data_IF_994562115527
#
_entry.id   IF_994562115527
#
_cell.length_a   1.000
_cell.length_b   1.000
_cell.length_c   1.000
_cell.angle_alpha   90.00
_cell.angle_beta   90.00
_cell.angle_gamma   90.00
#
_symmetry.space_group_name_H-M   'P 1'
#
loop_
_entity.id
_entity.type
_entity.pdbx_description
1 polymer ?
#
# COMPACT_ATOMS: atom_id res chain seq x y z
N UNK A 1 12.42 9.11 84.82
CA UNK A 1 13.76 9.03 84.13
C UNK A 1 13.24 7.34 83.66
N UNK A 2 11.84 7.28 83.11
CA UNK A 2 11.34 6.02 82.63
C UNK A 2 10.93 6.85 80.56
N UNK A 3 10.82 6.26 79.85
CA UNK A 3 10.22 6.03 79.31
C UNK A 3 10.99 6.45 77.36
N UNK A 4 11.79 5.64 77.51
CA UNK A 4 12.39 5.85 75.67
C UNK A 4 12.87 3.99 75.35
N UNK A 5 11.70 3.18 75.77
CA UNK A 5 12.10 2.02 74.71
C UNK A 5 11.06 1.28 74.10
N UNK A 6 9.89 1.74 73.16
CA UNK A 6 9.08 1.30 72.75
C UNK A 6 8.74 1.98 71.34
N UNK A 7 9.78 1.92 70.18
CA UNK A 7 9.63 2.31 68.79
C UNK A 7 10.64 1.87 68.09
N UNK A 8 10.65 0.68 68.29
CA UNK A 8 11.23 -0.41 67.43
C UNK A 8 10.80 -1.73 67.35
N UNK A 9 9.82 -1.74 65.75
CA UNK A 9 9.21 -3.06 65.06
C UNK A 9 8.40 -2.47 64.04
N UNK A 10 8.71 -1.95 62.90
CA UNK A 10 8.16 -1.33 61.93
C UNK A 10 8.84 -2.54 61.02
N UNK A 11 8.55 -3.55 60.75
CA UNK A 11 8.75 -4.70 59.49
C UNK A 11 8.65 -3.86 58.36
N UNK A 12 9.98 -3.90 57.91
CA UNK A 12 10.09 -3.72 56.37
C UNK A 12 9.52 -4.91 55.49
N UNK A 13 8.46 -4.58 54.89
CA UNK A 13 8.11 -5.84 53.99
C UNK A 13 8.92 -5.43 52.81
N UNK A 14 9.37 -6.12 52.05
CA UNK A 14 10.13 -5.91 50.80
C UNK A 14 8.74 -5.87 49.88
N UNK A 15 8.85 -5.05 49.15
CA UNK A 15 7.95 -4.54 47.98
C UNK A 15 8.48 -5.35 46.90
N UNK A 16 7.84 -6.48 46.31
CA UNK A 16 7.96 -7.46 45.43
C UNK A 16 7.80 -6.55 44.40
N UNK A 17 8.49 -6.16 43.33
CA UNK A 17 8.74 -4.92 42.35
C UNK A 17 8.04 -6.12 41.66
N UNK A 18 6.78 -6.35 41.50
CA UNK A 18 5.95 -7.09 40.22
C UNK A 18 7.07 -6.37 38.69
N UNK A 19 8.03 -7.38 38.10
CA UNK A 19 8.53 -6.70 36.82
C UNK A 19 7.03 -7.22 35.68
N UNK A 20 6.26 -6.09 35.74
CA UNK A 20 5.12 -6.27 34.31
C UNK A 20 6.08 -6.30 32.86
N UNK A 21 7.09 -6.59 32.53
CA UNK A 21 7.47 -7.34 31.37
C UNK A 21 6.13 -7.21 30.29
N UNK A 22 5.86 -6.08 29.50
CA UNK A 22 5.02 -6.21 28.72
C UNK A 22 5.59 -6.90 28.00
N UNK A 23 5.11 -8.67 27.70
CA UNK A 23 5.57 -9.70 26.83
C UNK A 23 5.00 -8.84 25.49
N UNK A 24 5.72 -8.86 24.18
CA UNK A 24 5.31 -8.18 22.87
C UNK A 24 4.46 -9.09 22.53
N UNK A 25 3.22 -9.09 22.53
CA UNK A 25 2.16 -10.00 21.90
C UNK A 25 2.14 -10.44 20.62
N UNK A 26 2.94 -11.44 20.68
CA UNK A 26 3.89 -12.18 19.06
C UNK A 26 2.39 -12.18 18.57
N UNK A 27 2.65 -11.40 17.15
CA UNK A 27 2.10 -11.42 15.97
C UNK A 27 0.77 -12.82 16.12
N UNK A 28 0.00 -12.92 16.10
CA UNK A 28 -0.65 -14.03 16.47
C UNK A 28 -1.26 -14.06 14.95
N UNK A 29 -1.83 -15.65 14.75
CA UNK A 29 -2.61 -16.06 13.25
C UNK A 29 -4.03 -15.64 13.54
N UNK A 30 -4.59 -15.19 14.82
CA UNK A 30 -5.72 -14.55 15.03
C UNK A 30 -5.81 -13.14 14.54
N UNK A 31 -4.45 -12.49 14.45
CA UNK A 31 -5.11 -10.66 14.03
C UNK A 31 -6.19 -10.82 12.81
N UNK A 32 -5.77 -12.25 11.93
CA UNK A 32 -6.57 -12.11 10.89
C UNK A 32 -7.69 -12.68 10.74
N UNK A 33 -7.88 -13.33 11.41
CA UNK A 33 -9.39 -13.91 12.09
C UNK A 33 -10.04 -12.68 12.87
N UNK A 34 -9.37 -11.54 13.71
CA UNK A 34 -9.76 -10.94 14.05
C UNK A 34 -10.42 -9.75 13.47
N UNK A 35 -10.18 -9.57 11.73
CA UNK A 35 -10.47 -8.93 10.71
C UNK A 35 -12.51 -9.24 10.46
N UNK A 36 -12.78 -10.67 10.35
CA UNK A 36 -13.62 -11.47 10.15
C UNK A 36 -14.59 -10.83 9.32
N UNK A 37 -15.56 -10.33 9.73
CA UNK A 37 -16.53 -9.45 8.76
C UNK A 37 -16.40 -8.08 8.28
N UNK A 38 -15.51 -7.53 8.90
CA UNK A 38 -15.34 -6.26 8.54
C UNK A 38 -14.28 -6.23 7.23
N UNK A 39 -13.65 -7.17 6.91
CA UNK A 39 -12.75 -7.61 5.51
C UNK A 39 -14.34 -7.49 4.44
N UNK A 40 -15.14 -7.86 4.83
CA UNK A 40 -16.15 -7.55 3.28
C UNK A 40 -16.29 -6.00 3.12
N UNK A 41 -16.62 -5.45 4.55
CA UNK A 41 -17.29 -4.20 4.21
C UNK A 41 -15.98 -3.30 3.96
N UNK A 42 -14.52 -3.56 4.27
CA UNK A 42 -13.25 -2.83 3.33
C UNK A 42 -13.04 -2.83 2.26
N UNK A 43 -13.31 -4.26 1.87
CA UNK A 43 -13.01 -4.57 0.13
C UNK A 43 -14.57 -3.76 -0.47
N UNK A 44 -15.85 -4.16 -0.15
CA UNK A 44 -16.65 -3.41 -0.50
C UNK A 44 -16.31 -1.60 -0.93
N UNK A 45 -16.05 -1.16 0.67
CA UNK A 45 -16.04 0.26 0.62
C UNK A 45 -14.74 0.59 -0.22
N UNK A 46 -13.37 -0.27 -0.59
CA UNK A 46 -12.74 -0.03 -1.46
C UNK A 46 -12.91 -0.01 -3.12
N UNK A 47 -13.89 -1.05 -3.38
CA UNK A 47 -14.57 -1.25 -4.82
C UNK A 47 -15.57 -0.15 -4.78
N UNK A 48 -16.35 0.56 -3.89
CA UNK A 48 -16.78 1.76 -4.14
C UNK A 48 -16.08 3.18 -4.24
N UNK A 49 -14.71 3.33 -3.85
CA UNK A 49 -14.05 4.20 -3.53
C UNK A 49 -12.87 4.14 -5.58
N UNK A 50 -12.89 3.42 -5.54
CA UNK A 50 -12.38 2.41 -7.33
C UNK A 50 -13.49 3.04 -8.56
N UNK A 51 -14.89 2.37 -7.73
CA UNK A 51 -16.21 2.94 -8.83
C UNK A 51 -16.19 4.35 -8.99
N UNK A 52 -15.96 4.92 -8.08
CA UNK A 52 -15.89 6.65 -7.85
C UNK A 52 -15.09 7.04 -8.79
N UNK A 53 -13.84 6.66 -8.39
CA UNK A 53 -12.06 7.30 -8.95
C UNK A 53 -12.62 7.14 -10.79
N UNK A 54 -13.19 5.54 -10.95
CA UNK A 54 -13.52 5.21 -12.47
C UNK A 54 -14.33 6.01 -12.75
N UNK A 55 -15.44 6.02 -12.07
CA UNK A 55 -16.47 7.41 -12.70
C UNK A 55 -15.93 8.82 -13.56
N UNK A 56 -14.91 9.32 -12.41
CA UNK A 56 -14.55 10.25 -12.49
C UNK A 56 -13.55 10.84 -13.74
N UNK A 57 -13.50 9.46 -14.27
CA UNK A 57 -12.77 9.48 -15.56
C UNK A 57 -13.73 9.23 -16.80
N UNK A 58 -14.81 8.93 -16.78
CA UNK A 58 -15.56 8.75 -17.77
C UNK A 58 -16.07 9.28 -18.70
N UNK A 59 -15.89 11.07 -17.93
CA UNK A 59 -16.17 12.03 -19.59
C UNK A 59 -14.76 12.11 -19.99
N UNK A 60 -13.66 12.05 -20.04
CA UNK A 60 -12.66 11.41 -21.29
C UNK A 60 -12.25 10.34 -21.92
N UNK A 61 -12.41 8.96 -21.18
CA UNK A 61 -12.85 7.81 -21.67
C UNK A 61 -13.78 7.91 -22.82
N UNK A 62 -14.89 8.28 -22.89
CA UNK A 62 -16.26 8.54 -24.16
C UNK A 62 -15.49 9.32 -25.05
N UNK A 63 -14.28 9.69 -24.88
CA UNK A 63 -13.87 10.58 -25.91
C UNK A 63 -12.84 10.06 -26.48
N UNK A 64 -11.77 9.03 -25.72
CA UNK A 64 -10.41 8.45 -25.80
C UNK A 64 -9.23 9.16 -25.68
N UNK A 65 -9.46 10.42 -24.25
CA UNK A 65 -8.64 11.51 -24.30
C UNK A 65 -8.28 12.00 -25.34
N UNK A 66 -9.33 12.34 -26.13
CA UNK A 66 -9.04 13.63 -27.40
C UNK A 66 -9.33 14.79 -27.06
N UNK A 67 -9.33 15.54 -25.60
CA UNK A 67 -10.22 16.45 -25.46
C UNK A 67 -8.67 17.57 -25.01
N UNK A 68 -7.72 17.08 -25.46
CA UNK A 68 -6.53 18.66 -25.14
C UNK A 68 -6.35 18.95 -23.46
N UNK A 69 -6.78 20.39 -23.13
CA UNK A 69 -7.26 21.58 -21.95
C UNK A 69 -8.34 20.25 -21.39
N UNK A 70 -9.31 20.45 -21.78
CA UNK A 70 -10.67 19.84 -21.35
C UNK A 70 -10.25 18.66 -20.77
N UNK A 71 -10.02 17.72 -20.16
CA UNK A 71 -9.49 16.78 -19.18
C UNK A 71 -8.83 17.46 -18.24
N UNK A 72 -8.18 18.66 -18.15
CA UNK A 72 -7.43 18.70 -16.89
C UNK A 72 -8.81 19.75 -15.85
N UNK A 73 -9.53 20.21 -17.20
CA UNK A 73 -10.81 21.13 -16.09
C UNK A 73 -11.89 20.33 -16.06
N UNK A 74 -12.33 18.71 -16.53
CA UNK A 74 -13.17 17.88 -16.29
C UNK A 74 -12.63 16.98 -15.15
N UNK A 75 -10.94 17.13 -14.58
CA UNK A 75 -10.20 16.21 -13.84
C UNK A 75 -10.47 15.01 -14.38
N UNK A 76 -10.61 14.37 -15.44
CA UNK A 76 -10.20 12.78 -15.83
C UNK A 76 -9.11 12.46 -16.32
N UNK A 77 -7.66 13.80 -16.53
CA UNK A 77 -6.73 13.63 -16.54
C UNK A 77 -6.03 11.99 -16.15
N UNK A 78 -5.26 11.42 -17.36
CA UNK A 78 -4.75 10.05 -17.21
C UNK A 78 -3.22 9.98 -17.46
N UNK A 79 -2.28 9.24 -17.45
CA UNK A 79 -1.00 8.92 -18.47
C UNK A 79 -1.75 7.68 -18.71
N UNK A 80 -2.00 6.75 -18.12
CA UNK A 80 -2.21 5.28 -18.43
C UNK A 80 -2.56 5.38 -20.12
N UNK A 81 -3.68 5.63 -20.00
CA UNK A 81 -4.26 5.38 -21.34
C UNK A 81 -3.30 6.19 -22.95
N UNK A 82 -3.11 7.71 -23.15
CA UNK A 82 -1.80 8.43 -23.27
C UNK A 82 -0.35 7.30 -23.91
N UNK A 83 0.36 6.89 -22.54
CA UNK A 83 1.34 5.69 -22.32
C UNK A 83 0.79 4.60 -23.10
N UNK A 84 -0.14 3.89 -23.32
CA UNK A 84 -0.12 2.97 -24.35
C UNK A 84 0.22 3.17 -25.73
N UNK A 85 0.35 4.16 -26.12
CA UNK A 85 0.37 4.54 -27.45
C UNK A 85 1.82 5.28 -27.51
N UNK A 86 2.48 6.08 -26.52
CA UNK A 86 3.46 6.93 -26.26
C UNK A 86 4.78 5.78 -25.95
N UNK A 87 4.54 4.80 -25.49
CA UNK A 87 5.79 3.57 -24.87
C UNK A 87 5.22 2.73 -26.14
N UNK A 88 4.57 3.18 -27.04
CA UNK A 88 4.54 1.60 -28.36
C UNK A 88 3.89 0.16 -27.83
N UNK A 89 3.51 0.27 -27.14
CA UNK A 89 2.37 -0.90 -26.50
C UNK A 89 1.74 -1.33 -27.75
N UNK A 90 1.11 -0.32 -28.05
CA UNK A 90 -0.21 -0.68 -29.09
C UNK A 90 0.33 -1.11 -30.64
N UNK A 91 1.76 -1.22 -30.82
CA UNK A 91 2.68 -1.63 -31.68
C UNK A 91 3.49 -2.80 -31.66
N UNK A 92 3.24 -3.06 -30.20
CA UNK A 92 4.29 -4.49 -29.56
C UNK A 92 5.34 -4.37 -29.36
N UNK A 93 5.93 -3.01 -29.04
CA UNK A 93 7.33 -2.77 -28.13
C UNK A 93 7.36 -2.73 -26.49
N UNK A 94 8.53 -4.00 -26.63
CA UNK A 94 8.86 -3.88 -25.55
C UNK A 94 9.38 -3.39 -24.46
N UNK A 95 8.95 -2.50 -22.85
CA UNK A 95 9.49 -1.48 -22.51
C UNK A 95 11.04 -2.39 -22.04
N UNK A 96 12.34 -1.03 -22.11
CA UNK A 96 13.40 -1.43 -21.91
C UNK A 96 14.35 -2.36 -22.69
N UNK A 97 13.55 -2.94 -23.27
CA UNK A 97 14.07 -3.76 -24.45
C UNK A 97 14.04 -3.18 -25.83
N UNK A 98 13.08 -2.63 -26.35
CA UNK A 98 13.00 -2.04 -27.70
C UNK A 98 13.50 -0.27 -27.69
N UNK A 99 12.52 0.46 -26.48
CA UNK A 99 13.01 1.57 -25.80
C UNK A 99 13.34 2.01 -24.58
N UNK A 100 13.36 3.12 -24.21
CA UNK A 100 13.39 3.60 -22.65
C UNK A 100 12.11 3.77 -22.36
N UNK A 101 12.14 3.15 -21.03
CA UNK A 101 10.52 4.39 -20.49
C UNK A 101 10.85 4.74 -19.35
N UNK A 102 10.40 6.17 -18.96
CA UNK A 102 10.15 7.34 -17.86
C UNK A 102 10.31 6.37 -16.78
N UNK A 103 9.18 5.48 -16.62
CA UNK A 103 8.56 4.53 -15.44
C UNK A 103 9.73 3.89 -14.99
N UNK A 104 9.95 3.18 -13.72
CA UNK A 104 10.67 2.19 -13.18
C UNK A 104 10.19 1.06 -13.69
N UNK A 105 10.55 -0.09 -13.85
CA UNK A 105 11.16 -1.72 -14.34
C UNK A 105 9.58 -2.41 -13.79
N UNK A 106 9.18 -2.29 -12.53
CA UNK A 106 7.80 -2.84 -12.00
C UNK A 106 6.54 -2.41 -13.39
N UNK A 107 6.71 -1.28 -13.15
CA UNK A 107 5.31 -0.08 -13.82
C UNK A 107 5.57 -0.45 -15.70
N UNK A 108 6.75 -0.81 -16.19
CA UNK A 108 7.22 -1.21 -17.17
C UNK A 108 5.91 -2.61 -17.88
N UNK A 109 6.53 -3.51 -16.43
CA UNK A 109 6.06 -4.95 -16.49
C UNK A 109 4.66 -4.98 -16.43
N UNK A 110 4.11 -4.12 -15.57
CA UNK A 110 2.54 -3.93 -15.54
C UNK A 110 1.87 -3.84 -17.07
N UNK A 111 2.53 -2.27 -17.40
CA UNK A 111 2.08 -2.49 -18.48
C UNK A 111 2.07 -3.26 -19.66
N UNK A 112 3.05 -3.88 -19.89
CA UNK A 112 3.41 -4.73 -20.70
C UNK A 112 2.44 -6.01 -20.39
N UNK A 113 1.98 -6.31 -19.19
CA UNK A 113 1.26 -7.27 -19.10
C UNK A 113 0.00 -6.77 -19.57
N UNK A 114 -0.69 -5.69 -19.10
CA UNK A 114 -2.10 -5.37 -19.50
C UNK A 114 -2.26 -4.94 -20.97
N UNK A 115 -0.91 -4.79 -21.92
CA UNK A 115 -0.94 -4.54 -23.05
C UNK A 115 -1.01 -6.09 -23.85
N UNK A 116 -0.38 -7.12 -23.33
CA UNK A 116 -1.34 -8.15 -23.41
C UNK A 116 -1.97 -8.99 -23.09
N UNK A 117 -2.85 -8.72 -22.48
CA UNK A 117 -4.12 -8.77 -22.47
C UNK A 117 -4.97 -8.41 -23.17
N UNK A 118 -4.37 -7.44 -23.89
CA UNK A 118 -5.72 -6.68 -24.94
C UNK A 118 -5.20 -7.17 -26.13
N UNK A 119 -3.94 -8.31 -26.26
CA UNK A 119 -3.71 -7.96 -27.99
C UNK A 119 -4.42 -8.32 -28.57
N UNK A 120 -5.17 -9.28 -28.74
CA UNK A 120 -6.64 -9.67 -29.47
C UNK A 120 -7.60 -8.80 -29.61
N UNK A 121 -7.54 -7.82 -29.54
CA UNK A 121 -8.50 -6.93 -29.77
C UNK A 121 -7.99 -6.44 -31.22
N UNK A 122 -8.50 -5.99 -32.28
CA UNK A 122 -8.43 -5.54 -33.56
C UNK A 122 -8.72 -4.28 -33.87
N UNK A 123 -9.40 -3.58 -33.03
CA UNK A 123 -9.52 -2.35 -33.15
C UNK A 123 -9.27 -1.56 -32.34
N UNK A 124 -8.14 -1.05 -32.70
CA UNK A 124 -6.76 0.04 -32.12
C UNK A 124 -7.94 1.03 -31.29
N UNK A 125 -8.99 1.90 -31.44
CA UNK A 125 -9.28 2.21 -30.20
C UNK A 125 -10.17 1.74 -29.24
N UNK A 126 -10.85 0.57 -29.56
CA UNK A 126 -11.19 0.13 -28.29
C UNK A 126 -10.26 -1.34 -27.36
N UNK A 127 -9.18 -1.52 -27.93
CA UNK A 127 -8.11 -1.75 -27.49
C UNK A 127 -6.97 -0.90 -26.81
N UNK A 128 -7.05 0.79 -26.86
CA UNK A 128 -6.57 1.23 -26.12
C UNK A 128 -7.24 1.39 -24.62
N UNK A 129 -8.58 1.61 -24.68
CA UNK A 129 -9.64 1.91 -23.92
C UNK A 129 -9.53 0.78 -23.02
N UNK A 130 -9.94 -0.41 -23.54
CA UNK A 130 -9.98 -2.00 -22.97
C UNK A 130 -8.21 -2.14 -22.11
N UNK A 131 -6.92 -1.45 -22.37
CA UNK A 131 -5.64 -1.60 -21.91
C UNK A 131 -6.10 -0.52 -20.67
N UNK A 132 -6.51 0.69 -20.61
CA UNK A 132 -6.94 1.52 -19.64
C UNK A 132 -7.87 0.87 -18.02
N UNK A 133 -8.74 -0.38 -18.65
CA UNK A 133 -9.85 -0.85 -17.89
C UNK A 133 -9.08 -2.19 -17.40
N UNK A 134 -8.16 -2.62 -18.01
CA UNK A 134 -7.60 -3.75 -17.40
C UNK A 134 -6.44 -3.68 -16.21
N UNK A 135 -5.90 -1.71 -16.48
CA UNK A 135 -4.71 -1.46 -16.01
C UNK A 135 -5.90 -0.65 -14.30
N UNK A 136 -6.56 -0.28 -14.71
CA UNK A 136 -7.46 -0.09 -13.39
C UNK A 136 -8.25 -1.20 -12.28
N UNK A 137 -8.48 -2.32 -13.54
CA UNK A 137 -8.51 -3.61 -12.10
C UNK A 137 -7.47 -3.98 -11.64
N UNK A 138 -5.93 -4.14 -12.55
CA UNK A 138 -5.19 -4.63 -11.01
C UNK A 138 -4.53 -3.41 -10.57
N UNK A 139 -4.79 -2.21 -10.74
CA UNK A 139 -4.59 -1.06 -9.47
C UNK A 139 -5.71 -0.69 -8.46
N UNK A 140 -6.90 -1.37 -9.06
CA UNK A 140 -7.68 -1.46 -7.79
C UNK A 140 -7.74 -3.11 -6.73
N UNK A 141 -7.11 -3.91 -7.29
CA UNK A 141 -6.35 -4.97 -6.63
C UNK A 141 -5.57 -4.56 -5.47
N UNK A 142 -4.62 -3.43 -5.88
CA UNK A 142 -3.33 -3.01 -5.21
C UNK A 142 -4.16 -1.77 -3.88
N UNK A 143 -4.80 -1.10 -4.35
CA UNK A 143 -5.91 -0.51 -2.93
C UNK A 143 -6.74 -1.03 -2.23
N UNK A 144 -7.36 -2.17 -2.70
CA UNK A 144 -8.22 -3.04 -1.71
C UNK A 144 -6.86 -3.94 -1.06
N UNK A 145 -5.93 -4.26 -1.06
CA UNK A 145 -5.09 -5.17 -0.56
C UNK A 145 -4.16 -3.79 0.54
N UNK A 146 -4.03 -2.32 0.03
CA UNK A 146 -3.12 -1.53 1.00
C UNK A 146 -4.29 -1.11 1.81
N UNK A 147 -5.35 -1.12 1.66
CA UNK A 147 -6.50 -0.52 2.59
C UNK A 147 -6.69 -1.83 3.70
N UNK A 148 -6.81 -2.54 3.56
CA UNK A 148 -6.84 -4.39 4.17
C UNK A 148 -5.58 -4.25 5.02
N UNK A 149 -4.39 -4.27 4.28
CA UNK A 149 -2.79 -3.85 4.92
C UNK A 149 -2.81 -2.61 6.16
N UNK A 150 -3.91 -1.56 5.99
CA UNK A 150 -3.87 -0.63 6.56
C UNK A 150 -4.93 -0.95 8.15
N UNK A 151 -5.80 -1.44 7.68
CA UNK A 151 -6.51 -2.36 8.94
C UNK A 151 -6.27 -3.26 9.75
N UNK A 152 -4.95 -4.26 9.05
CA UNK A 152 -3.98 -5.07 9.93
C UNK A 152 -3.31 -4.55 10.40
N UNK A 153 -2.82 -3.36 9.92
CA UNK A 153 -1.49 -2.64 11.03
C UNK A 153 -2.20 -1.66 12.17
N UNK A 154 -3.34 -0.95 12.17
CA UNK A 154 -4.35 -0.57 12.85
C UNK A 154 -4.82 -1.34 14.16
N UNK A 155 -5.01 -2.36 13.50
CA UNK A 155 -5.44 -3.41 15.14
C UNK A 155 -6.61 -3.44 14.94
N UNK A 156 -7.28 -4.26 15.82
CA UNK A 156 -8.46 -4.70 15.61
C UNK A 156 -10.11 -3.54 16.20
N UNK A 157 -9.58 -2.57 16.86
CA UNK A 157 -9.96 -1.54 17.96
C UNK A 157 -9.98 -0.66 17.08
N UNK A 158 -8.70 0.16 16.08
CA UNK A 158 -8.64 0.85 15.10
C UNK A 158 -8.71 0.21 13.51
N UNK A 159 -9.44 -0.78 13.40
CA UNK A 159 -9.36 -0.99 11.46
C UNK A 159 -10.31 -0.30 10.43
N UNK A 160 -11.31 0.77 11.94
CA UNK A 160 -12.10 1.19 10.07
C UNK A 160 -11.17 2.68 9.79
N UNK A 161 -10.32 2.33 10.75
CA UNK A 161 -9.03 4.23 10.06
C UNK A 161 -8.83 3.69 8.87
N UNK A 162 -8.89 2.71 8.28
CA UNK A 162 -8.91 2.35 6.84
C UNK A 162 -9.32 2.52 5.88
N UNK A 163 -10.92 2.89 6.31
CA UNK A 163 -11.94 4.21 5.60
C UNK A 163 -11.08 5.36 5.21
N UNK A 164 -10.35 5.84 5.74
CA UNK A 164 -10.04 7.35 5.86
C UNK A 164 -8.94 7.13 4.97
N UNK A 165 -8.25 5.87 4.08
CA UNK A 165 -7.30 5.81 3.43
C UNK A 165 -7.91 5.66 1.90
N UNK A 166 -9.09 4.62 1.58
CA UNK A 166 -10.02 4.16 0.87
C UNK A 166 -10.88 5.67 0.08
N UNK A 167 -11.90 6.06 1.03
CA UNK A 167 -12.23 7.44 0.77
C UNK A 167 -11.55 8.69 0.98
N UNK A 168 -10.11 8.70 1.19
CA UNK A 168 -9.00 9.66 1.09
C UNK A 168 -9.37 10.81 -0.39
N UNK A 169 -10.13 11.96 -0.32
CA UNK A 169 -10.46 12.44 -1.77
C UNK A 169 -9.43 12.49 -2.13
N UNK A 170 -7.96 12.70 -2.32
CA UNK A 170 -6.72 12.74 -2.91
C UNK A 170 -6.43 11.68 -3.47
N UNK A 171 -6.70 10.40 -2.86
CA UNK A 171 -6.42 9.02 -3.74
C UNK A 171 -7.44 8.41 -4.55
N UNK A 172 -9.12 9.15 -4.49
CA UNK A 172 -9.90 8.92 -5.41
C UNK A 172 -9.43 9.82 -6.42
N UNK A 173 -8.94 10.92 -6.58
CA UNK A 173 -9.01 11.94 -7.38
C UNK A 173 -7.54 11.29 -7.81
N UNK A 174 -6.63 11.02 -7.46
CA UNK A 174 -5.33 10.61 -7.85
C UNK A 174 -5.21 8.81 -8.80
N UNK A 175 -6.23 7.87 -8.49
CA UNK A 175 -6.24 6.76 -7.90
C UNK A 175 -5.95 6.00 -9.41
N UNK A 176 -6.15 7.06 -10.82
CA UNK A 176 -6.21 6.22 -12.12
C UNK A 176 -5.52 7.13 -12.66
N UNK A 177 -4.69 8.39 -12.38
CA UNK A 177 -3.70 9.29 -13.15
C UNK A 177 -2.95 8.47 -13.50
N UNK A 178 -2.19 7.81 -12.90
CA UNK A 178 -0.70 6.75 -13.19
C UNK A 178 -0.54 5.27 -12.09
N UNK A 179 0.25 4.42 -12.40
CA UNK A 179 0.49 3.70 -11.60
C UNK A 179 0.95 3.30 -9.82
N UNK A 180 0.49 4.52 -9.31
CA UNK A 180 0.92 4.42 -8.43
C UNK A 180 0.46 4.15 -6.98
N UNK A 181 -0.76 3.44 -6.95
CA UNK A 181 -1.61 2.62 -6.18
C UNK A 181 -0.86 1.32 -6.04
N UNK A 182 0.08 0.53 -7.23
CA UNK A 182 1.00 -0.12 -6.97
C UNK A 182 2.22 -0.20 -6.15
N UNK A 183 2.62 0.94 -6.08
CA UNK A 183 3.63 1.59 -4.94
C UNK A 183 2.87 1.42 -3.52
N UNK A 184 2.04 1.90 -3.38
CA UNK A 184 1.38 2.11 -2.03
C UNK A 184 0.78 0.89 -1.64
N UNK A 185 -0.41 0.54 -2.34
CA UNK A 185 -0.32 -1.08 -1.89
C UNK A 185 0.64 -2.22 -1.18
N UNK A 186 1.80 -2.08 -2.16
CA UNK A 186 2.78 -2.68 -1.62
C UNK A 186 3.63 -2.62 -0.77
N UNK A 187 3.69 -1.21 -0.61
CA UNK A 187 4.20 -0.68 0.72
C UNK A 187 3.58 -0.49 2.04
N UNK A 188 2.43 -0.32 2.08
CA UNK A 188 1.28 -1.40 2.82
C UNK A 188 1.66 -2.21 3.52
N UNK A 189 1.34 -3.40 2.48
CA UNK A 189 1.77 -4.71 2.88
C UNK A 189 3.44 -4.97 3.14
N UNK A 190 4.21 -4.26 3.09
CA UNK A 190 5.57 -4.12 3.82
C UNK A 190 5.25 -4.17 5.20
N UNK A 191 4.36 -2.92 5.13
CA UNK A 191 4.45 -2.64 6.94
C UNK A 191 3.34 -3.83 7.39
N UNK A 192 2.72 -4.29 7.11
CA UNK A 192 1.73 -5.32 7.67
C UNK A 192 2.57 -6.75 7.89
N UNK A 193 3.70 -6.97 6.82
CA UNK A 193 4.27 -7.81 7.29
C UNK A 193 5.39 -7.79 8.02
N UNK A 194 5.56 -5.98 8.52
CA UNK A 194 6.61 -6.13 9.45
C UNK A 194 5.66 -6.27 10.88
N UNK A 195 4.48 -5.37 10.96
CA UNK A 195 3.55 -5.55 11.99
C UNK A 195 3.79 -7.08 12.55
N UNK A 196 3.25 -7.93 11.57
CA UNK A 196 3.17 -9.58 11.71
C UNK A 196 4.85 -9.92 11.83
N UNK A 197 5.82 -9.25 11.95
CA UNK A 197 7.20 -9.92 12.28
C UNK A 197 7.45 -11.12 11.22
N UNK A 198 7.13 -10.43 10.13
CA UNK A 198 8.05 -11.59 8.78
C UNK A 198 9.02 -10.64 7.91
N UNK A 199 10.02 -10.19 8.60
CA UNK A 199 10.86 -8.95 8.36
C UNK A 199 11.82 -9.17 6.69
N UNK A 200 11.55 -10.48 6.27
CA UNK A 200 12.17 -10.95 5.30
C UNK A 200 11.21 -10.58 4.14
N UNK A 201 9.84 -10.86 4.16
CA UNK A 201 8.79 -10.80 3.56
C UNK A 201 8.33 -9.46 3.26
N UNK A 202 8.72 -8.56 4.64
CA UNK A 202 8.61 -6.87 4.45
C UNK A 202 9.81 -6.26 3.60
N UNK A 203 10.54 -6.77 3.34
CA UNK A 203 11.63 -5.81 2.98
C UNK A 203 11.71 -6.45 1.60
N UNK A 204 11.19 -7.69 0.79
CA UNK A 204 10.55 -8.20 -0.13
C UNK A 204 9.67 -7.23 -1.04
N UNK A 205 8.36 -6.95 -0.02
CA UNK A 205 7.82 -6.10 -0.15
C UNK A 205 7.84 -4.84 -0.58
N UNK A 206 8.78 -4.20 0.38
CA UNK A 206 9.19 -2.81 0.21
C UNK A 206 10.27 -2.70 -0.73
N UNK A 207 11.05 -3.54 -1.00
CA UNK A 207 12.11 -3.66 -2.55
C UNK A 207 11.22 -3.72 -3.96
N UNK A 208 10.15 -4.41 -4.05
CA UNK A 208 9.25 -4.28 -5.30
C UNK A 208 8.43 -2.78 -5.16
N UNK A 209 7.49 -2.09 -4.01
CA UNK A 209 6.92 -1.35 -3.63
C UNK A 209 8.31 0.14 -4.42
N UNK A 210 9.85 0.29 -3.99
CA UNK A 210 10.86 0.84 -4.25
C UNK A 210 10.88 0.62 -5.46
N UNK A 211 11.36 -0.52 -6.19
CA UNK A 211 11.53 -0.61 -7.65
C UNK A 211 10.08 -0.37 -8.46
N UNK A 212 8.59 -0.14 -8.06
CA UNK A 212 7.83 0.11 -8.98
C UNK A 212 7.86 2.07 -8.60
N UNK A 213 7.89 2.83 -7.66
CA UNK A 213 8.02 4.04 -7.06
C UNK A 213 9.46 4.42 -5.83
N UNK A 214 10.45 5.47 -6.55
CA UNK A 214 11.37 5.27 -5.02
C UNK A 214 11.11 6.05 -4.02
N UNK A 215 9.82 6.96 -3.69
CA UNK A 215 8.95 7.46 -2.83
C UNK A 215 9.08 6.24 -1.27
N UNK A 216 8.70 4.68 -1.76
CA UNK A 216 8.55 4.16 -0.53
C UNK A 216 9.63 3.59 0.36
N UNK A 217 11.02 4.34 -0.40
CA UNK A 217 12.53 4.13 0.60
C UNK A 217 12.05 4.76 1.98
N UNK A 218 11.69 5.85 1.74
CA UNK A 218 11.65 6.79 3.10
C UNK A 218 10.83 5.90 4.53
N UNK A 219 10.44 4.85 4.06
CA UNK A 219 10.02 3.90 5.05
C UNK A 219 11.00 3.43 6.08
N UNK A 220 12.36 2.97 5.55
CA UNK A 220 13.29 2.74 6.09
C UNK A 220 13.93 3.15 6.97
N UNK A 221 13.68 4.41 6.95
CA UNK A 221 14.00 5.70 8.01
C UNK A 221 13.17 5.55 9.74
N UNK A 222 11.34 5.57 9.34
CA UNK A 222 11.35 5.40 10.88
C UNK A 222 11.48 3.98 11.14
N UNK A 223 11.48 2.91 10.14
CA UNK A 223 11.75 1.54 11.04
C UNK A 223 13.15 1.26 11.36
N UNK A 224 14.38 2.13 11.03
CA UNK A 224 15.21 1.74 11.63
C UNK A 224 15.42 2.90 13.39
N UNK A 225 14.60 3.94 13.23
CA UNK A 225 14.68 4.55 15.04
C UNK A 225 13.83 3.59 15.78
N UNK A 226 12.79 2.90 14.92
CA UNK A 226 11.98 2.21 15.84
C UNK A 226 13.13 0.67 16.22
N UNK A 227 14.08 0.31 15.60
CA UNK A 227 14.32 -0.80 16.05
C UNK A 227 15.85 -0.24 16.58
N UNK A 228 16.31 0.46 16.56
CA UNK A 228 17.32 1.48 17.24
C UNK A 228 16.58 1.60 18.97
N UNK A 229 15.66 2.06 18.65
CA UNK A 229 15.21 2.39 20.10
C UNK A 229 14.63 0.55 20.65
N UNK A 230 14.28 -0.02 20.33
CA UNK A 230 13.93 -1.09 20.83
C UNK A 230 15.17 -2.41 21.17
N UNK A 231 16.73 -2.11 20.74
CA UNK A 231 17.39 -3.10 20.67
C UNK A 231 17.68 -3.87 19.50
N UNK A 232 16.68 -3.80 18.22
CA UNK A 232 16.46 -5.14 17.13
C UNK A 232 17.21 -4.77 15.79
N UNK A 233 17.88 -3.96 16.05
CA UNK A 233 18.77 -3.72 14.71
C UNK A 233 18.88 -4.63 13.72
N UNK A 234 19.05 -6.02 14.09
CA UNK A 234 19.07 -7.64 13.32
C UNK A 234 17.97 -7.63 12.83
N UNK A 235 17.08 -7.04 12.81
CA UNK A 235 15.26 -7.11 12.55
C UNK A 235 15.55 -6.23 11.33
N UNK A 236 16.18 -4.99 11.79
CA UNK A 236 16.84 -3.75 10.63
C UNK A 236 17.04 -4.03 9.15
N UNK A 237 18.01 -4.92 9.36
CA UNK A 237 19.38 -5.27 8.81
C UNK A 237 18.62 -5.98 7.89
N UNK A 238 18.30 -7.61 8.19
CA UNK A 238 17.25 -8.39 7.84
C UNK A 238 16.13 -7.86 6.26
N UNK A 239 15.76 -6.62 6.91
CA UNK A 239 14.12 -6.21 6.16
C UNK A 239 15.17 -5.05 5.30
N UNK A 240 16.23 -4.68 5.52
CA UNK A 240 16.75 -3.62 4.33
C UNK A 240 17.26 -4.48 3.53
N UNK A 241 18.02 -5.07 3.76
CA UNK A 241 18.66 -6.36 2.62
C UNK A 241 17.95 -7.21 1.98
N UNK A 242 16.87 -7.87 2.12
CA UNK A 242 15.99 -8.44 1.65
C UNK A 242 15.51 -7.62 0.05
#
# INVERSE_FOLDING_TARGET
MMDEQARQGASSRPVSARSSDPRPSGASPGRWAALGGSVIVLVLASLLADGIAFGAKQACRAGAWDFGVAQYQAHCYTDIYPLYYGEGLSSGKVPYVDHHVEYPVIIGAVMQGAAWAVRSITNPYTRGLQFFDVTVAVLAVFLIAGVLATAYCAGPSMRWTALLVAFSPALILSAFINWDLIAMGLMMMALAAWAARRPVLAGVLLGLAVATKFYPIVVLWPLFLLCLRAGRMRTFWVTASS
#
